data_IF_773822079261
#
_entry.id   IF_773822079261
#
_cell.length_a   1.000
_cell.length_b   1.000
_cell.length_c   1.000
_cell.angle_alpha   90.00
_cell.angle_beta   90.00
_cell.angle_gamma   90.00
#
_symmetry.space_group_name_H-M   'P 1'
#
loop_
_entity.id
_entity.type
_entity.pdbx_description
1 polymer ?
#
# COMPACT_ATOMS: atom_id res chain seq x y z
N UNK A 1 0.16 0.58 24.81
CA UNK A 1 1.30 -0.43 24.68
C UNK A 1 0.93 -1.31 26.12
N UNK A 2 1.13 -2.71 25.02
CA UNK A 2 0.76 -3.78 26.43
C UNK A 2 1.40 -5.03 26.39
N UNK A 3 2.92 -5.24 27.00
CA UNK A 3 3.63 -6.58 26.89
C UNK A 3 2.95 -7.38 26.82
N UNK A 4 3.17 -8.62 26.01
CA UNK A 4 2.58 -9.88 25.96
C UNK A 4 3.26 -11.07 25.67
N UNK A 5 3.80 -12.32 26.72
CA UNK A 5 4.16 -12.99 25.87
C UNK A 5 2.96 -13.89 25.43
N UNK A 6 3.94 -14.46 24.48
CA UNK A 6 2.88 -15.76 23.09
C UNK A 6 3.88 -16.84 23.46
N UNK A 7 3.02 -18.13 24.23
CA UNK A 7 3.71 -18.97 24.97
C UNK A 7 2.59 -20.23 23.91
N UNK A 8 1.61 -20.06 23.01
CA UNK A 8 0.72 -21.30 23.01
C UNK A 8 -0.01 -20.81 21.72
N UNK A 9 -1.15 -21.76 21.28
CA UNK A 9 -1.36 -21.50 19.52
C UNK A 9 -2.78 -19.95 20.38
N UNK A 10 -2.84 -19.88 21.29
CA UNK A 10 -3.89 -18.90 22.21
C UNK A 10 -3.53 -19.02 23.13
N UNK A 11 -3.32 -17.54 23.13
CA UNK A 11 -2.42 -16.69 24.70
C UNK A 11 -3.35 -15.78 25.14
N UNK A 12 -4.45 -16.17 26.19
CA UNK A 12 -5.62 -15.44 26.57
C UNK A 12 -4.74 -13.98 27.29
N UNK A 13 -5.53 -12.69 26.99
CA UNK A 13 -4.72 -11.75 27.91
C UNK A 13 -5.78 -10.82 28.77
N UNK A 14 -5.51 -11.21 30.06
CA UNK A 14 -6.69 -10.91 31.19
C UNK A 14 -6.66 -8.90 31.24
N UNK A 15 -5.32 -8.83 30.93
CA UNK A 15 -5.38 -7.51 31.16
C UNK A 15 -6.27 -6.04 30.07
N UNK A 16 -6.72 -6.89 29.09
CA UNK A 16 -7.66 -6.48 28.20
C UNK A 16 -9.02 -6.34 28.31
N UNK A 17 -9.32 -7.88 29.24
CA UNK A 17 -10.93 -8.21 29.44
C UNK A 17 -11.55 -6.86 30.02
N UNK A 18 -12.60 -6.72 29.94
CA UNK A 18 -13.39 -5.32 29.93
C UNK A 18 -12.93 -4.05 29.90
N UNK A 19 -12.07 -4.24 28.41
CA UNK A 19 -11.66 -2.98 28.06
C UNK A 19 -12.22 -2.89 26.65
N UNK A 20 -12.96 -1.64 26.13
CA UNK A 20 -13.25 -1.43 25.06
C UNK A 20 -12.22 -1.40 23.55
N UNK A 21 -12.21 -2.48 23.10
CA UNK A 21 -11.67 -2.43 21.87
C UNK A 21 -11.40 -1.07 21.11
N UNK A 22 -10.01 -0.88 20.48
CA UNK A 22 -9.80 0.17 19.60
C UNK A 22 -9.96 0.02 18.08
N UNK A 23 -9.86 0.77 17.53
CA UNK A 23 -10.17 0.69 16.30
C UNK A 23 -9.10 -0.38 15.19
N UNK A 24 -7.98 -0.15 15.59
CA UNK A 24 -6.74 -0.62 15.43
C UNK A 24 -5.90 -1.53 16.34
N UNK A 25 -6.11 -3.05 16.38
CA UNK A 25 -4.93 -3.45 17.26
C UNK A 25 -4.33 -4.03 16.32
N UNK A 26 -2.93 -3.34 16.75
CA UNK A 26 -1.29 -3.58 16.05
C UNK A 26 -0.79 -4.43 17.00
N UNK A 27 -0.46 -5.38 16.57
CA UNK A 27 0.55 -6.77 17.17
C UNK A 27 1.93 -6.06 16.81
N UNK A 28 2.88 -6.52 17.78
CA UNK A 28 4.59 -6.36 17.53
C UNK A 28 4.78 -4.68 17.24
N UNK A 29 4.10 -4.32 17.89
CA UNK A 29 4.17 -3.10 17.59
C UNK A 29 5.86 -1.95 18.46
N UNK A 30 6.74 -1.37 17.45
CA UNK A 30 7.67 -1.05 18.06
C UNK A 30 8.58 -2.30 17.21
N UNK A 31 8.70 -3.23 16.74
CA UNK A 31 8.65 -4.48 15.69
C UNK A 31 9.76 -5.33 16.86
N UNK A 32 9.57 -5.46 18.08
CA UNK A 32 10.43 -5.85 18.58
C UNK A 32 10.42 -7.77 18.57
N UNK A 33 9.73 -8.31 17.77
CA UNK A 33 9.43 -9.28 17.29
C UNK A 33 9.97 -9.86 16.52
N UNK A 34 10.42 -10.68 15.66
CA UNK A 34 10.27 -11.44 14.50
C UNK A 34 9.39 -12.36 14.70
N UNK A 35 7.93 -12.09 14.25
CA UNK A 35 6.87 -12.56 13.39
C UNK A 35 6.02 -12.16 12.37
N UNK A 36 5.16 -13.17 11.75
CA UNK A 36 4.25 -12.45 10.97
C UNK A 36 3.23 -12.06 10.85
N UNK A 37 2.81 -11.30 11.20
CA UNK A 37 1.88 -10.92 12.22
C UNK A 37 0.37 -10.58 10.83
N UNK A 38 -0.90 -11.35 11.85
CA UNK A 38 -2.33 -10.63 10.84
C UNK A 38 -2.75 -10.09 12.04
N UNK A 39 -3.58 -9.42 10.96
CA UNK A 39 -4.46 -8.03 11.49
C UNK A 39 -5.99 -8.82 11.66
N UNK A 40 -6.51 -8.76 12.53
CA UNK A 40 -8.54 -8.86 12.72
C UNK A 40 -9.04 -7.89 11.44
N UNK A 41 -10.13 -8.78 10.87
CA UNK A 41 -11.30 -8.32 10.32
C UNK A 41 -11.46 -6.33 10.36
N UNK A 42 -11.18 -6.05 11.97
CA UNK A 42 -12.24 -4.80 12.35
C UNK A 42 -10.89 -3.96 11.79
N UNK A 43 -9.56 -4.36 12.53
CA UNK A 43 -8.38 -3.70 12.32
C UNK A 43 -7.45 -3.64 11.09
N UNK A 44 -8.14 -4.33 9.97
CA UNK A 44 -7.63 -4.50 8.26
C UNK A 44 -8.55 -2.82 7.72
N UNK A 45 -10.28 -3.24 8.00
CA UNK A 45 -11.12 -2.57 7.69
C UNK A 45 -10.72 -0.97 8.23
N UNK A 46 -10.55 -0.71 9.31
CA UNK A 46 -9.82 0.24 9.78
C UNK A 46 -8.50 1.25 9.21
N UNK A 47 -7.69 0.33 8.57
CA UNK A 47 -6.54 0.24 7.88
C UNK A 47 -6.59 0.59 6.50
N UNK A 48 -7.71 -0.12 5.50
CA UNK A 48 -8.34 0.37 4.22
C UNK A 48 -8.60 1.78 4.82
N UNK A 49 -9.76 2.21 5.60
CA UNK A 49 -10.39 3.64 5.65
C UNK A 49 -9.11 4.40 5.65
N UNK A 50 -8.07 4.39 6.73
CA UNK A 50 -7.39 5.28 7.71
C UNK A 50 -6.06 4.84 7.91
N UNK A 51 -5.27 4.69 7.09
CA UNK A 51 -4.03 4.21 7.35
C UNK A 51 -3.07 5.61 7.30
N UNK A 52 -3.53 6.46 6.64
CA UNK A 52 -3.13 7.82 6.56
C UNK A 52 -2.83 8.59 7.84
N UNK A 53 -3.94 8.24 8.88
CA UNK A 53 -4.18 8.82 10.12
C UNK A 53 -3.66 8.55 11.17
N UNK A 54 -2.34 7.09 10.56
CA UNK A 54 -1.36 6.39 11.72
C UNK A 54 -0.26 7.55 11.37
N UNK A 55 -0.31 8.91 12.75
CA UNK A 55 1.26 9.65 12.59
C UNK A 55 2.44 8.85 12.89
N UNK A 56 2.74 7.94 13.64
CA UNK A 56 3.90 6.61 13.69
C UNK A 56 4.23 5.99 12.50
N UNK A 57 5.32 6.71 12.02
CA UNK A 57 5.81 5.84 10.61
C UNK A 57 6.17 4.48 10.58
N UNK A 58 6.91 4.13 12.13
CA UNK A 58 6.91 2.71 12.09
C UNK A 58 5.57 1.64 12.53
N UNK A 59 4.52 1.88 13.12
CA UNK A 59 3.50 1.55 13.40
C UNK A 59 2.75 1.28 11.50
N UNK A 60 2.75 2.63 11.04
CA UNK A 60 2.48 2.36 9.34
C UNK A 60 3.33 1.14 8.80
N UNK A 61 4.44 1.48 8.74
CA UNK A 61 5.46 0.41 8.07
C UNK A 61 4.86 -0.89 8.34
N UNK A 62 5.05 -1.64 9.84
CA UNK A 62 4.49 -2.73 10.35
C UNK A 62 2.74 -3.14 9.96
N UNK A 63 2.09 -1.94 10.01
CA UNK A 63 0.57 -2.12 8.82
C UNK A 63 0.79 -2.55 7.80
N UNK A 64 1.42 -1.83 6.77
CA UNK A 64 1.56 -2.16 5.46
C UNK A 64 2.47 -3.64 4.96
N UNK A 65 3.41 -3.99 6.16
CA UNK A 65 3.77 -5.32 6.25
C UNK A 65 3.09 -6.47 6.58
N UNK A 66 2.43 -5.97 7.42
CA UNK A 66 1.39 -7.35 7.73
C UNK A 66 -0.02 -7.34 6.54
N UNK A 67 -0.29 -6.04 5.78
CA UNK A 67 -1.25 -5.77 4.51
C UNK A 67 -0.90 -6.76 3.48
N UNK A 68 0.59 -6.44 2.99
CA UNK A 68 1.22 -7.11 2.04
C UNK A 68 1.38 -8.83 2.15
N UNK A 69 1.55 -9.05 3.41
CA UNK A 69 1.86 -10.51 4.02
C UNK A 69 0.47 -11.54 3.76
N UNK A 70 -0.81 -10.58 3.98
CA UNK A 70 -2.09 -11.16 3.78
C UNK A 70 -2.49 -11.36 2.53
N UNK A 71 -2.20 -10.26 1.86
CA UNK A 71 -2.12 -10.07 0.23
C UNK A 71 -1.69 -11.33 -0.42
N UNK A 72 -0.63 -11.14 -0.32
CA UNK A 72 0.64 -12.54 -0.49
C UNK A 72 -0.09 -13.77 -0.62
N UNK A 73 -0.84 -13.85 0.88
CA UNK A 73 -1.20 -15.45 1.74
C UNK A 73 -2.69 -15.75 1.26
N UNK A 74 -3.67 -14.78 0.07
CA UNK A 74 -4.66 -14.87 0.03
C UNK A 74 -5.77 -14.56 1.04
N UNK A 75 -5.31 -14.12 2.26
CA UNK A 75 -5.52 -13.57 3.22
C UNK A 75 -6.69 -12.10 2.98
N UNK A 76 -6.04 -11.55 2.29
CA UNK A 76 -6.75 -9.98 1.50
C UNK A 76 -6.83 -10.33 0.51
N UNK A 77 -7.70 -9.62 -0.28
CA UNK A 77 -8.07 -9.99 -1.94
C UNK A 77 -6.94 -8.18 -2.10
N UNK A 78 -6.38 -9.00 -3.26
CA UNK A 78 -5.87 -7.68 -4.28
C UNK A 78 -6.33 -6.49 -4.51
N UNK A 79 -7.59 -5.96 -4.54
CA UNK A 79 -8.37 -4.68 -5.04
C UNK A 79 -8.49 -4.27 -3.67
N UNK A 80 -8.17 -4.81 -2.59
CA UNK A 80 -8.34 -4.35 -0.97
C UNK A 80 -6.96 -3.69 -0.98
N UNK A 81 -5.81 -4.68 -1.07
CA UNK A 81 -4.47 -4.12 -0.61
C UNK A 81 -4.10 -2.69 -1.77
N UNK A 82 -4.82 -2.73 -3.47
CA UNK A 82 -4.71 -1.44 -4.15
C UNK A 82 -5.57 -0.39 -3.36
N UNK A 83 -6.77 -0.63 -2.86
CA UNK A 83 -7.61 0.29 -2.13
C UNK A 83 -6.86 1.02 -1.20
N UNK A 84 -5.50 0.22 -0.30
CA UNK A 84 -5.44 0.87 0.84
C UNK A 84 -4.31 1.53 0.50
N UNK A 85 -3.47 1.06 -0.56
CA UNK A 85 -2.03 1.66 -1.39
C UNK A 85 -2.78 2.87 -1.66
N UNK A 86 -3.60 3.25 -2.39
CA UNK A 86 -4.42 4.17 -3.02
C UNK A 86 -4.33 5.44 -1.80
N UNK A 87 -5.40 4.95 -0.69
CA UNK A 87 -5.01 6.02 0.52
C UNK A 87 -4.52 6.04 0.87
N UNK A 88 -2.90 5.21 1.61
CA UNK A 88 -1.85 5.97 2.57
C UNK A 88 -0.74 6.35 1.67
N UNK A 89 -1.09 5.71 0.44
CA UNK A 89 0.47 6.44 -0.82
C UNK A 89 0.55 7.60 -0.69
N UNK A 90 -0.10 8.80 -0.66
CA UNK A 90 0.19 9.86 -0.82
C UNK A 90 0.53 10.87 0.81
N UNK A 91 0.40 10.05 1.75
CA UNK A 91 0.97 10.61 3.31
C UNK A 91 2.35 9.52 3.30
N UNK A 92 3.07 8.88 2.79
CA UNK A 92 3.99 8.07 2.48
C UNK A 92 5.07 9.66 2.23
N UNK A 93 5.97 9.88 2.54
CA UNK A 93 7.37 11.07 2.75
C UNK A 93 9.16 9.91 2.19
N UNK A 94 8.85 8.38 3.05
CA UNK A 94 9.87 7.82 2.49
C UNK A 94 10.17 7.25 1.00
N UNK A 95 10.71 7.67 0.07
CA UNK A 95 10.71 7.07 -1.07
C UNK A 95 11.32 5.55 -1.38
N UNK A 96 11.73 5.04 -0.20
CA UNK A 96 11.99 3.54 -0.05
C UNK A 96 10.88 2.67 -0.05
N UNK A 97 9.65 3.69 0.99
CA UNK A 97 8.73 3.09 1.43
C UNK A 97 7.67 3.35 -0.07
N UNK A 98 7.64 4.68 -0.09
CA UNK A 98 6.54 4.47 -1.62
C UNK A 98 7.33 3.45 -3.05
N UNK A 99 8.49 3.12 -3.26
CA UNK A 99 8.79 2.61 -3.99
C UNK A 99 8.22 1.12 -4.23
N UNK A 100 8.38 0.95 -2.68
CA UNK A 100 7.67 -0.66 -2.48
C UNK A 100 6.32 -0.92 -2.41
N UNK A 101 5.71 0.43 -2.02
CA UNK A 101 4.33 0.25 -1.76
C UNK A 101 3.81 0.12 -3.35
N UNK A 102 4.32 0.85 -4.50
CA UNK A 102 4.41 0.44 -5.82
C UNK A 102 4.52 -0.52 -6.69
N UNK A 103 5.33 -0.69 -6.31
CA UNK A 103 5.94 -2.45 -6.62
C UNK A 103 4.92 -3.61 -6.28
N UNK A 104 4.51 -3.31 -5.05
CA UNK A 104 3.66 -4.41 -4.46
C UNK A 104 2.21 -3.93 -4.90
N UNK A 105 1.71 -3.04 -4.82
CA UNK A 105 -0.04 -2.92 -5.69
C UNK A 105 0.63 -2.98 -6.89
N UNK A 106 1.37 -3.26 -7.70
CA UNK A 106 1.13 -3.60 -9.59
C UNK A 106 1.33 -5.08 -9.03
N UNK A 107 2.34 -5.85 -8.05
CA UNK A 107 2.18 -7.08 -7.80
C UNK A 107 0.97 -7.77 -7.87
N UNK A 108 -0.03 -7.09 -6.91
CA UNK A 108 -1.42 -7.61 -6.03
C UNK A 108 -1.90 -7.44 -7.38
N UNK A 109 -2.30 -6.32 -8.15
CA UNK A 109 -3.18 -6.00 -9.22
C UNK A 109 -3.06 -6.62 -10.68
N UNK A 110 -2.06 -6.77 -10.76
CA UNK A 110 -1.52 -8.42 -12.15
C UNK A 110 -1.64 -9.40 -11.98
N UNK A 111 -0.91 -9.54 -10.44
CA UNK A 111 -0.61 -11.23 -10.50
C UNK A 111 -1.37 -12.01 -9.73
N UNK A 112 -1.96 -11.28 -8.27
CA UNK A 112 -2.89 -12.08 -7.25
C UNK A 112 -4.41 -11.61 -7.50
N UNK A 113 -4.70 -10.33 -8.52
CA UNK A 113 -5.88 -10.69 -9.04
C UNK A 113 -6.52 -11.63 -9.58
N UNK A 114 -7.82 -11.84 -9.13
CA UNK A 114 -8.52 -13.03 -10.17
C UNK A 114 -8.73 -12.36 -11.67
N UNK A 115 -9.08 -13.54 -12.21
CA UNK A 115 -9.07 -13.08 -13.92
C UNK A 115 -10.21 -11.93 -14.32
N UNK A 116 -11.59 -11.72 -13.65
CA UNK A 116 -12.50 -11.04 -13.68
C UNK A 116 -12.31 -9.50 -13.54
N UNK A 117 -11.94 -9.57 -12.60
CA UNK A 117 -11.78 -8.02 -11.77
C UNK A 117 -10.70 -7.53 -11.98
N UNK A 118 -8.87 -8.44 -12.63
CA UNK A 118 -7.81 -7.76 -13.01
C UNK A 118 -7.84 -6.90 -13.85
N UNK A 119 -8.64 -6.40 -14.75
CA UNK A 119 -8.69 -4.92 -15.68
C UNK A 119 -8.97 -3.88 -14.49
N UNK A 120 -10.10 -4.17 -13.62
CA UNK A 120 -10.64 -3.21 -12.48
C UNK A 120 -9.52 -2.54 -11.84
N UNK A 121 -9.07 -3.70 -11.15
CA UNK A 121 -7.73 -3.60 -10.05
C UNK A 121 -7.37 -2.72 -10.69
N UNK A 122 -6.55 -2.90 -11.88
CA UNK A 122 -5.16 -2.41 -12.70
C UNK A 122 -5.85 -0.72 -13.15
N UNK A 123 -6.56 -0.84 -13.72
CA UNK A 123 -7.24 0.75 -14.13
C UNK A 123 -7.32 1.43 -12.71
N UNK A 124 -8.01 1.32 -11.84
CA UNK A 124 -8.05 1.68 -10.33
C UNK A 124 -6.33 2.51 -10.27
N UNK A 125 -5.48 1.53 -10.07
CA UNK A 125 -4.00 1.35 -9.53
C UNK A 125 -3.08 2.68 -10.55
N UNK A 126 -3.71 2.41 -11.93
CA UNK A 126 -3.23 3.59 -13.13
C UNK A 126 -3.91 4.67 -12.51
N UNK A 127 -4.97 5.23 -11.92
CA UNK A 127 -5.53 6.38 -11.48
C UNK A 127 -5.07 6.67 -10.08
N UNK A 128 -4.70 6.32 -9.65
CA UNK A 128 -3.93 5.98 -8.32
C UNK A 128 -2.28 6.91 -8.60
N UNK A 129 -1.58 6.01 -9.63
CA UNK A 129 -0.60 6.79 -9.87
C UNK A 129 -0.37 7.34 -10.61
N UNK A 130 -1.43 8.16 -11.15
CA UNK A 130 -1.33 9.14 -12.16
C UNK A 130 -1.53 10.33 -11.64
N UNK A 131 -2.62 10.34 -10.37
CA UNK A 131 -2.69 11.41 -9.68
C UNK A 131 -1.45 11.61 -8.43
N UNK A 132 -0.66 10.62 -8.48
CA UNK A 132 0.69 10.47 -7.23
C UNK A 132 1.49 11.69 -8.00
N UNK A 133 1.34 11.18 -9.48
CA UNK A 133 2.61 11.77 -10.68
C UNK A 133 2.18 13.29 -10.85
N UNK A 134 0.96 13.36 -10.79
CA UNK A 134 0.50 15.25 -10.95
C UNK A 134 0.77 15.72 -9.85
N UNK A 135 0.32 15.11 -8.65
CA UNK A 135 0.76 15.76 -6.82
C UNK A 135 2.50 15.73 -7.07
N UNK A 136 3.00 15.11 -7.12
CA UNK A 136 4.24 14.82 -6.91
C UNK A 136 5.25 16.19 -7.15
N UNK A 137 6.25 16.41 -6.58
CA UNK A 137 6.80 18.10 -6.84
C UNK A 137 7.82 17.61 -8.22
N UNK A 138 7.65 18.30 -9.25
CA UNK A 138 8.27 18.65 -10.41
C UNK A 138 9.99 18.09 -9.98
N UNK A 139 10.10 17.26 -10.92
CA UNK A 139 12.01 16.76 -10.79
C UNK A 139 12.42 15.98 -9.37
N UNK A 140 11.02 15.78 -8.78
CA UNK A 140 11.22 15.14 -7.18
C UNK A 140 11.25 13.47 -7.77
N UNK A 141 12.70 12.84 -6.72
CA UNK A 141 12.53 10.96 -6.82
C UNK A 141 11.09 10.60 -6.62
N UNK A 142 10.27 11.50 -6.03
CA UNK A 142 8.65 10.48 -6.25
C UNK A 142 8.17 10.84 -6.75
N UNK A 143 8.14 11.85 -8.28
CA UNK A 143 7.92 12.11 -9.29
C UNK A 143 8.13 10.66 -10.10
N UNK A 144 9.53 10.72 -10.08
CA UNK A 144 10.25 9.38 -11.04
C UNK A 144 9.32 7.88 -10.38
N UNK A 145 9.54 7.50 -9.62
CA UNK A 145 8.59 6.83 -8.71
C UNK A 145 7.68 6.00 -9.01
N UNK A 146 6.50 7.27 -8.95
CA UNK A 146 5.02 6.89 -9.70
C UNK A 146 4.92 7.28 -11.48
N UNK A 147 6.36 7.73 -12.17
CA UNK A 147 6.25 7.46 -13.61
C UNK A 147 6.44 5.82 -13.94
N UNK A 148 7.50 5.58 -13.19
CA UNK A 148 8.05 4.14 -13.20
C UNK A 148 7.13 3.23 -13.14
N UNK A 149 6.00 3.21 -11.90
CA UNK A 149 5.07 3.03 -11.79
C UNK A 149 4.13 2.74 -12.58
N UNK A 150 3.68 4.06 -13.14
CA UNK A 150 2.67 4.09 -14.33
C UNK A 150 3.03 2.93 -15.39
N UNK A 151 3.89 3.33 -15.83
CA UNK A 151 4.76 2.49 -17.28
C UNK A 151 4.70 0.75 -16.71
N UNK A 152 5.09 0.69 -15.63
CA UNK A 152 4.55 -0.88 -15.29
C UNK A 152 3.34 -1.17 -15.02
N UNK A 153 2.61 -0.31 -14.87
CA UNK A 153 0.99 -0.92 -14.64
C UNK A 153 0.42 -0.87 -15.53
N UNK A 154 0.78 0.38 -16.69
CA UNK A 154 -0.01 0.70 -17.47
C UNK A 154 -0.67 -0.15 -18.69
N UNK A 155 -2.37 0.35 -18.73
CA UNK A 155 -2.96 -0.27 -19.24
C UNK A 155 -3.04 -0.03 -21.06
N UNK A 156 -4.29 0.05 -21.87
CA UNK A 156 -4.25 0.18 -23.57
C UNK A 156 -4.15 2.11 -23.11
N UNK A 157 -4.85 2.53 -22.61
CA UNK A 157 -5.07 3.93 -22.44
C UNK A 157 -4.15 4.38 -22.00
N UNK A 158 -3.17 4.45 -21.00
CA UNK A 158 -1.77 4.75 -19.94
C UNK A 158 -0.66 4.67 -21.13
N UNK A 159 -0.85 3.57 -21.92
CA UNK A 159 0.66 3.61 -23.15
C UNK A 159 0.41 4.06 -23.69
N UNK A 160 -0.62 4.62 -24.63
CA UNK A 160 -0.43 5.63 -25.68
C UNK A 160 -0.08 7.17 -24.61
N UNK A 161 -0.75 7.62 -23.72
CA UNK A 161 -0.19 8.52 -22.79
C UNK A 161 1.46 8.33 -22.68
N UNK A 162 2.01 7.21 -22.08
CA UNK A 162 3.42 7.15 -22.44
C UNK A 162 4.19 6.74 -23.41
N UNK A 163 3.54 7.07 -24.86
CA UNK A 163 4.20 7.00 -26.04
C UNK A 163 4.43 8.47 -26.52
N UNK A 164 3.15 9.23 -25.89
CA UNK A 164 3.10 10.96 -25.83
C UNK A 164 4.58 11.21 -25.64
N UNK A 165 4.91 10.91 -24.30
CA UNK A 165 6.39 11.05 -23.26
C UNK A 165 7.01 11.09 -24.19
N UNK A 166 7.50 9.44 -24.64
CA UNK A 166 8.57 9.18 -25.60
C UNK A 166 8.57 9.97 -27.08
N UNK A 167 7.74 10.47 -27.29
CA UNK A 167 7.63 11.45 -28.38
C UNK A 167 7.79 13.15 -28.41
N UNK A 168 7.97 13.25 -26.90
CA UNK A 168 8.01 14.81 -26.36
C UNK A 168 6.94 15.44 -26.09
N UNK A 169 5.49 14.55 -26.14
CA UNK A 169 4.29 15.05 -25.85
C UNK A 169 4.02 14.67 -24.60
N UNK A 170 3.18 16.29 -24.45
CA UNK A 170 2.79 16.32 -22.69
C UNK A 170 3.13 15.31 -21.58
N UNK A 171 4.81 15.89 -21.60
CA UNK A 171 5.50 15.29 -20.63
C UNK A 171 5.49 16.23 -19.78
N UNK A 172 4.94 15.68 -18.31
CA UNK A 172 4.73 16.03 -16.97
C UNK A 172 6.21 16.90 -16.65
N UNK A 173 5.95 18.19 -15.82
CA UNK A 173 6.81 19.33 -16.20
C UNK A 173 7.93 18.52 -14.72
N UNK A 174 9.24 18.41 -15.26
CA UNK A 174 9.99 18.22 -14.25
C UNK A 174 10.74 16.79 -14.59
N UNK A 175 9.91 15.85 -15.48
CA UNK A 175 10.34 14.64 -15.59
C UNK A 175 11.25 14.26 -17.03
N UNK A 176 12.60 13.79 -17.17
CA UNK A 176 13.14 13.25 -17.70
C UNK A 176 12.58 12.44 -18.16
N UNK A 177 12.47 12.13 -19.47
CA UNK A 177 12.59 10.48 -20.26
C UNK A 177 13.73 10.36 -20.95
N UNK A 178 14.33 9.62 -20.97
CA UNK A 178 15.86 9.01 -21.27
C UNK A 178 15.77 7.98 -22.25
#
# INVERSE_FOLDING_TARGET
LLDVDIHDERTPIAALVGHSRGDLVLLNDSDLTYAKVRLDDHSMATLIDRIDALSDPLARALCWSSAWDMCRDAEMRAQDYVTLVGKGLPSETDLTAVTALIRQATTAAISYSNAEDRQEVRDRLVAILATGLRDAMPGSDHQVAYANGLATAATTDAADLLKGWLSGEEVPEGLSID
#
